data_IF_880531557167
#
_entry.id   IF_880531557167
#
_cell.length_a   1.000
_cell.length_b   1.000
_cell.length_c   1.000
_cell.angle_alpha   90.00
_cell.angle_beta   90.00
_cell.angle_gamma   90.00
#
_symmetry.space_group_name_H-M   'P 1'
#
loop_
_entity.id
_entity.type
_entity.pdbx_description
1 polymer ?
#
# COMPACT_ATOMS: atom_id res chain seq x y z
N UNK A 1 -36.24 19.57 55.38
CA UNK A 1 -36.14 18.09 55.02
C UNK A 1 -37.21 18.66 53.69
N UNK A 2 -37.69 17.95 52.22
CA UNK A 2 -38.23 17.84 51.49
C UNK A 2 -39.45 18.64 51.63
N UNK A 3 -40.47 19.19 50.54
CA UNK A 3 -39.74 19.63 49.23
C UNK A 3 -41.23 20.32 48.82
N UNK A 4 -41.24 20.93 47.11
CA UNK A 4 -41.81 22.23 46.58
C UNK A 4 -42.14 20.99 45.57
N UNK A 5 -43.74 21.40 45.47
CA UNK A 5 -44.56 21.46 44.41
C UNK A 5 -45.25 22.67 43.72
N UNK A 6 -45.18 23.87 42.70
CA UNK A 6 -46.26 24.41 41.87
C UNK A 6 -45.83 24.39 40.98
N UNK A 7 -46.94 23.78 39.95
CA UNK A 7 -47.44 24.03 38.98
C UNK A 7 -48.08 25.21 38.53
N UNK A 8 -47.64 26.07 37.06
CA UNK A 8 -49.08 27.47 37.53
C UNK A 8 -48.21 28.43 35.97
N UNK A 9 -48.52 28.07 34.89
CA UNK A 9 -48.73 28.43 33.92
C UNK A 9 -48.41 30.42 33.30
N UNK A 10 -47.47 30.08 32.56
CA UNK A 10 -47.52 31.00 31.07
C UNK A 10 -48.24 32.64 31.15
N UNK A 11 -47.11 33.48 30.73
CA UNK A 11 -47.32 34.47 29.65
C UNK A 11 -46.24 35.10 28.59
N UNK A 12 -46.60 34.86 27.35
CA UNK A 12 -45.50 35.09 26.77
C UNK A 12 -45.12 36.74 26.63
N UNK A 13 -44.18 37.10 25.92
CA UNK A 13 -43.49 38.00 25.05
C UNK A 13 -42.89 37.92 23.68
N UNK A 14 -43.28 38.70 22.62
CA UNK A 14 -42.82 38.70 21.16
C UNK A 14 -42.01 39.72 21.34
N UNK A 15 -41.32 39.70 19.71
CA UNK A 15 -39.57 39.90 20.15
C UNK A 15 -39.44 41.49 19.72
N UNK A 16 -38.32 42.15 20.06
CA UNK A 16 -37.44 43.44 19.73
C UNK A 16 -36.12 43.12 20.19
N UNK A 17 -34.94 43.36 20.15
CA UNK A 17 -34.28 43.98 18.93
C UNK A 17 -33.29 43.68 18.30
N UNK A 18 -32.78 43.03 16.86
CA UNK A 18 -31.66 42.89 16.37
C UNK A 18 -30.25 43.30 16.45
N UNK A 19 -29.70 42.74 17.34
CA UNK A 19 -28.06 43.17 17.78
C UNK A 19 -26.90 43.11 16.21
N UNK A 20 -27.03 43.82 15.72
CA UNK A 20 -25.93 44.15 14.71
C UNK A 20 -24.43 43.96 15.22
N UNK A 21 -23.78 42.66 15.09
CA UNK A 21 -22.64 42.44 15.58
C UNK A 21 -21.44 42.79 14.70
N UNK A 22 -21.27 43.81 14.14
CA UNK A 22 -19.85 43.53 13.10
C UNK A 22 -18.94 43.28 13.43
N UNK A 23 -18.54 41.55 13.10
CA UNK A 23 -17.69 40.68 13.32
C UNK A 23 -17.12 40.89 12.10
N UNK A 24 -15.88 41.42 12.12
CA UNK A 24 -14.95 41.17 11.49
C UNK A 24 -14.63 39.88 10.52
N UNK A 25 -14.64 39.30 9.53
CA UNK A 25 -14.94 37.69 8.74
C UNK A 25 -13.56 38.07 8.19
N UNK A 26 -12.50 38.14 9.00
CA UNK A 26 -11.05 37.43 8.41
C UNK A 26 -11.22 36.22 8.38
N UNK A 27 -11.03 35.57 8.19
CA UNK A 27 -10.75 34.14 8.00
C UNK A 27 -9.31 33.77 7.58
N UNK A 28 -8.97 33.16 8.41
CA UNK A 28 -7.32 33.15 8.05
C UNK A 28 -6.68 32.28 7.00
N UNK A 29 -6.14 32.45 5.58
CA UNK A 29 -5.80 31.62 4.93
C UNK A 29 -5.24 30.58 5.52
N UNK A 30 -5.21 29.19 5.26
CA UNK A 30 -4.81 28.46 5.65
C UNK A 30 -3.46 28.49 4.61
N UNK A 31 -2.44 28.52 5.23
CA UNK A 31 -0.97 28.53 4.81
C UNK A 31 -0.88 27.35 3.75
N UNK A 32 -0.95 27.17 2.38
CA UNK A 32 -0.91 26.66 1.25
C UNK A 32 0.64 25.73 1.34
N UNK A 33 1.05 24.75 1.57
CA UNK A 33 2.43 24.22 1.82
C UNK A 33 2.74 24.71 0.59
N UNK A 34 3.77 25.01 0.30
CA UNK A 34 4.72 25.03 -1.13
C UNK A 34 4.93 24.01 -1.66
N UNK A 35 4.25 23.64 -2.70
CA UNK A 35 4.75 22.05 -3.45
C UNK A 35 5.86 22.23 -3.35
N UNK A 36 6.54 21.09 -3.43
CA UNK A 36 8.23 20.29 -2.90
C UNK A 36 8.76 21.02 -4.67
N UNK A 37 9.77 20.96 -4.81
CA UNK A 37 10.35 21.57 -5.50
C UNK A 37 10.63 20.49 -6.07
N UNK A 38 9.54 20.43 -7.44
CA UNK A 38 10.05 18.94 -7.97
C UNK A 38 11.03 18.89 -9.46
N UNK A 39 12.21 17.93 -9.03
CA UNK A 39 13.46 18.29 -9.81
C UNK A 39 12.77 17.50 -11.22
N UNK A 40 12.47 18.19 -12.36
CA UNK A 40 12.63 17.24 -13.51
C UNK A 40 13.88 16.68 -14.16
N UNK A 41 13.52 15.57 -14.58
CA UNK A 41 14.97 14.70 -14.94
C UNK A 41 14.93 14.79 -16.44
N UNK A 42 15.97 15.25 -16.83
CA UNK A 42 16.25 15.05 -18.38
C UNK A 42 16.30 13.09 -18.84
N UNK A 43 15.00 13.53 -19.72
CA UNK A 43 14.43 12.18 -20.55
C UNK A 43 15.26 11.00 -21.12
N UNK A 44 16.18 11.68 -21.67
CA UNK A 44 17.54 11.36 -22.50
C UNK A 44 18.50 10.76 -21.91
N UNK A 45 18.67 10.83 -20.75
CA UNK A 45 19.86 10.66 -19.99
C UNK A 45 19.47 9.55 -19.09
N UNK A 46 18.13 9.09 -18.66
CA UNK A 46 17.70 8.14 -17.76
C UNK A 46 17.90 6.69 -18.16
N UNK A 47 18.47 5.69 -16.99
CA UNK A 47 18.97 4.59 -17.32
C UNK A 47 18.00 3.62 -16.48
N UNK A 48 18.13 2.71 -16.24
CA UNK A 48 17.36 1.44 -15.48
C UNK A 48 18.20 0.44 -14.52
N UNK A 49 17.66 -0.15 -13.83
CA UNK A 49 17.48 -1.24 -13.14
C UNK A 49 16.98 -2.75 -13.76
N UNK A 50 17.64 -3.73 -13.83
CA UNK A 50 17.10 -4.59 -14.32
C UNK A 50 17.81 -5.92 -13.19
N UNK A 51 17.08 -7.27 -12.47
CA UNK A 51 17.20 -8.39 -12.22
C UNK A 51 16.52 -9.44 -12.36
N UNK A 52 16.91 -10.69 -11.19
CA UNK A 52 15.90 -11.58 -11.16
C UNK A 52 16.16 -11.59 -9.68
N UNK A 53 14.87 -11.76 -8.70
CA UNK A 53 15.12 -12.19 -7.36
C UNK A 53 15.31 -14.21 -7.45
N UNK A 54 16.26 -14.56 -6.97
CA UNK A 54 16.32 -16.11 -6.65
C UNK A 54 16.16 -16.43 -5.12
N UNK A 55 15.96 -17.82 -4.95
CA UNK A 55 15.49 -18.29 -3.72
C UNK A 55 16.98 -19.53 -4.28
N UNK A 56 17.95 -19.53 -2.64
CA UNK A 56 18.28 -20.59 -3.08
C UNK A 56 18.32 -21.50 -1.87
N UNK A 57 18.42 -22.73 -2.15
CA UNK A 57 18.12 -23.87 -1.79
C UNK A 57 16.75 -24.64 -1.95
N UNK A 58 15.98 -25.63 -0.85
CA UNK A 58 14.85 -26.21 -1.23
C UNK A 58 13.92 -25.09 -0.85
N UNK A 59 13.14 -24.73 -1.96
CA UNK A 59 11.37 -23.86 -1.28
C UNK A 59 10.84 -24.77 -0.25
N UNK A 60 10.98 -24.25 0.80
CA UNK A 60 9.81 -24.91 1.48
C UNK A 60 8.40 -25.11 1.36
N UNK A 61 7.83 -26.03 1.48
CA UNK A 61 6.95 -27.15 1.22
C UNK A 61 5.30 -25.71 0.88
N UNK A 62 4.68 -25.79 0.02
CA UNK A 62 3.67 -25.13 0.35
C UNK A 62 2.21 -25.28 1.32
N UNK A 63 2.27 -24.56 1.95
CA UNK A 63 1.19 -24.57 3.38
C UNK A 63 -0.50 -24.33 2.52
N UNK A 64 -0.16 -25.45 2.59
CA UNK A 64 -2.01 -25.74 2.53
C UNK A 64 -3.19 -24.83 3.22
N UNK A 65 -4.26 -24.00 2.88
CA UNK A 65 -4.98 -23.21 3.31
C UNK A 65 -6.26 -24.13 3.58
N UNK A 66 -6.74 -23.89 4.94
CA UNK A 66 -7.98 -24.89 5.43
C UNK A 66 -8.76 -23.64 5.16
N UNK A 67 -9.62 -23.80 4.42
CA UNK A 67 -11.11 -23.13 4.44
C UNK A 67 -12.47 -23.25 4.55
N UNK A 68 -12.35 -24.41 5.55
CA UNK A 68 -13.45 -24.96 5.78
C UNK A 68 -14.78 -24.65 6.57
N UNK A 69 -14.06 -23.75 7.22
CA UNK A 69 -14.97 -22.21 7.78
C UNK A 69 -15.69 -21.72 7.36
N UNK A 70 -15.45 -21.35 5.81
CA UNK A 70 -16.46 -21.00 5.10
C UNK A 70 -17.05 -21.36 3.95
N UNK A 71 -18.38 -22.12 3.44
CA UNK A 71 -19.13 -22.68 2.82
C UNK A 71 -18.93 -21.89 1.30
N UNK A 72 -18.66 -20.68 1.44
CA UNK A 72 -17.99 -20.29 -0.35
C UNK A 72 -16.67 -20.49 -0.41
N UNK A 73 -16.22 -19.90 0.51
CA UNK A 73 -14.45 -20.83 0.07
C UNK A 73 -13.82 -22.20 -0.07
N UNK A 74 -14.40 -23.26 0.59
CA UNK A 74 -14.14 -24.55 0.65
C UNK A 74 -15.30 -24.95 -1.03
N UNK A 75 -15.84 -24.15 -1.41
CA UNK A 75 -15.94 -24.72 -2.41
C UNK A 75 -15.90 -24.59 -3.89
N UNK A 76 -14.59 -23.60 -3.69
CA UNK A 76 -13.57 -23.49 -4.59
C UNK A 76 -12.75 -24.29 -5.12
N UNK A 77 -12.85 -24.67 -6.30
CA UNK A 77 -12.38 -26.20 -7.42
C UNK A 77 -11.17 -26.63 -6.93
N UNK A 78 -10.11 -25.32 -6.77
CA UNK A 78 -9.03 -25.91 -6.57
C UNK A 78 -8.39 -25.87 -4.97
N UNK A 79 -6.85 -26.54 -5.36
CA UNK A 79 -6.44 -26.30 -3.87
C UNK A 79 -5.54 -25.19 -3.80
N UNK A 80 -5.74 -24.63 -2.47
CA UNK A 80 -5.15 -22.59 -2.25
C UNK A 80 -4.02 -23.06 -1.04
N UNK A 81 -3.16 -22.72 -1.13
CA UNK A 81 -1.87 -22.47 -0.93
C UNK A 81 -1.54 -21.13 -0.11
N UNK A 82 -0.74 -20.98 1.17
CA UNK A 82 0.06 -19.79 1.21
C UNK A 82 0.86 -19.20 0.38
N UNK A 83 0.91 -17.64 0.26
CA UNK A 83 1.96 -17.60 -0.95
C UNK A 83 3.34 -16.72 -0.20
N UNK A 84 3.45 -17.49 0.91
CA UNK A 84 4.46 -16.93 2.06
C UNK A 84 5.72 -17.32 1.20
N UNK A 85 5.80 -18.46 0.15
CA UNK A 85 7.07 -18.76 -0.30
C UNK A 85 6.65 -18.97 -2.13
N UNK A 86 7.00 -17.79 -2.66
CA UNK A 86 6.32 -17.91 -4.06
C UNK A 86 7.13 -18.19 -4.65
N UNK A 87 8.26 -19.54 -4.91
CA UNK A 87 9.46 -19.69 -5.91
C UNK A 87 8.65 -20.91 -6.77
N UNK A 88 9.35 -20.61 -7.72
CA UNK A 88 9.13 -21.02 -9.82
C UNK A 88 10.47 -21.43 -9.74
N UNK A 89 11.40 -22.74 -10.32
CA UNK A 89 12.27 -22.49 -10.79
C UNK A 89 13.54 -22.42 -10.05
N UNK A 90 13.81 -22.10 -8.96
CA UNK A 90 14.49 -21.18 -7.57
C UNK A 90 14.51 -19.89 -8.19
N UNK A 91 13.29 -19.37 -9.00
CA UNK A 91 13.11 -17.94 -8.98
C UNK A 91 11.32 -17.80 -8.20
N UNK A 92 11.70 -16.34 -7.34
CA UNK A 92 10.84 -15.64 -6.23
C UNK A 92 10.66 -14.52 -6.77
N UNK A 93 9.05 -14.94 -6.78
CA UNK A 93 8.00 -13.69 -6.59
C UNK A 93 7.58 -13.16 -5.45
N UNK A 94 6.62 -12.08 -5.22
CA UNK A 94 6.35 -11.38 -4.21
C UNK A 94 7.17 -11.19 -3.33
N UNK A 95 8.22 -10.22 -4.13
CA UNK A 95 9.57 -9.41 -3.46
C UNK A 95 9.50 -7.84 -4.22
N UNK A 96 8.96 -6.99 -3.07
CA UNK A 96 9.15 -6.02 -3.13
C UNK A 96 10.45 -4.94 -3.63
N UNK A 97 11.10 -4.35 -4.95
CA UNK A 97 12.12 -3.80 -4.96
C UNK A 97 12.32 -2.63 -5.25
N UNK A 98 13.18 -1.65 -4.30
CA UNK A 98 13.09 -0.12 -4.41
C UNK A 98 14.41 0.60 -4.50
N UNK A 99 14.08 2.11 -4.68
CA UNK A 99 15.33 2.68 -4.60
C UNK A 99 15.44 3.05 -3.19
N UNK A 100 16.37 2.37 -2.22
CA UNK A 100 16.45 3.43 -0.73
C UNK A 100 16.80 4.46 -0.50
N UNK A 101 18.14 4.44 -1.10
CA UNK A 101 18.82 6.20 -1.10
C UNK A 101 19.33 6.14 -2.34
N UNK A 102 19.90 7.33 -3.19
CA UNK A 102 20.28 7.80 -4.30
C UNK A 102 20.72 9.63 -4.57
N UNK A 103 21.08 9.77 -5.27
CA UNK A 103 21.45 10.81 -5.75
C UNK A 103 19.68 12.00 -5.54
N UNK A 104 20.01 13.65 -5.25
CA UNK A 104 18.63 13.88 -4.87
C UNK A 104 17.87 14.10 -6.08
N UNK A 105 18.51 14.81 -7.12
CA UNK A 105 17.56 14.22 -8.27
C UNK A 105 16.78 13.38 -8.22
N UNK A 106 17.33 12.10 -7.94
CA UNK A 106 16.34 10.96 -8.02
C UNK A 106 15.01 11.08 -6.66
N UNK A 107 15.77 11.23 -5.66
CA UNK A 107 14.78 10.75 -4.38
C UNK A 107 13.76 12.32 -4.31
N UNK A 108 14.01 13.33 -4.56
CA UNK A 108 13.40 14.31 -5.23
C UNK A 108 12.11 14.28 -6.24
N UNK A 109 12.15 13.44 -7.13
CA UNK A 109 11.33 13.86 -8.29
C UNK A 109 10.31 12.66 -7.85
N UNK A 110 8.69 13.53 -7.84
CA UNK A 110 7.60 13.48 -7.22
C UNK A 110 7.39 12.57 -9.24
N UNK A 111 6.40 11.75 -8.85
CA UNK A 111 6.01 10.98 -10.03
C UNK A 111 4.50 11.27 -10.31
N UNK A 112 3.80 11.43 -11.56
CA UNK A 112 2.32 11.50 -11.77
C UNK A 112 1.38 10.46 -10.20
N UNK A 113 0.83 10.83 -9.75
CA UNK A 113 -0.39 10.08 -8.92
C UNK A 113 -0.73 9.02 -10.22
N UNK A 114 -0.64 7.77 -10.31
CA UNK A 114 -1.22 6.80 -11.61
C UNK A 114 -2.59 6.24 -11.10
N UNK A 115 -3.51 5.28 -11.81
CA UNK A 115 -4.67 5.08 -11.63
C UNK A 115 -4.26 4.15 -9.93
N UNK A 116 -5.03 3.77 -9.44
CA UNK A 116 -5.85 3.01 -8.64
C UNK A 116 -4.97 1.72 -8.44
N UNK A 117 -3.94 1.13 -7.72
CA UNK A 117 -3.68 -0.04 -7.84
C UNK A 117 -5.15 -0.91 -6.99
N UNK A 118 -5.30 -2.05 -7.58
CA UNK A 118 -6.46 -2.94 -7.38
C UNK A 118 -5.65 -4.11 -6.39
N UNK A 119 -6.37 -4.15 -5.43
CA UNK A 119 -6.35 -5.54 -4.93
C UNK A 119 -7.62 -6.22 -4.65
N UNK A 120 -7.37 -7.27 -4.91
CA UNK A 120 -8.96 -8.10 -5.09
C UNK A 120 -8.88 -9.15 -3.64
N UNK A 121 -10.36 -9.36 -3.81
CA UNK A 121 -10.59 -10.60 -2.86
C UNK A 121 -11.46 -11.27 -3.67
N UNK A 122 -10.65 -12.60 -3.94
CA UNK A 122 -10.82 -13.75 -5.10
C UNK A 122 -10.47 -15.01 -4.62
N UNK A 123 -11.57 -16.10 -4.68
CA UNK A 123 -11.07 -17.24 -4.05
C UNK A 123 -10.82 -17.30 -2.77
N UNK A 124 -10.98 -16.26 -2.04
CA UNK A 124 -10.88 -16.07 -0.40
C UNK A 124 -9.63 -15.95 -0.19
N UNK A 125 -9.07 -14.98 -1.17
CA UNK A 125 -7.80 -14.60 -0.92
C UNK A 125 -7.70 -12.99 -1.40
N UNK A 126 -6.76 -12.63 -1.01
CA UNK A 126 -5.97 -10.82 -1.59
C UNK A 126 -5.07 -11.30 -2.74
N UNK A 127 -5.73 -10.39 -3.84
CA UNK A 127 -4.77 -10.87 -5.04
C UNK A 127 -4.77 -9.46 -5.58
N UNK A 128 -3.41 -8.95 -6.07
CA UNK A 128 -2.00 -9.76 -5.66
C UNK A 128 -1.94 -9.71 -4.34
N UNK A 129 -0.84 -10.75 -4.12
CA UNK A 129 -0.12 -10.94 -2.24
C UNK A 129 0.47 -9.39 -2.48
N UNK A 130 1.42 -9.02 -3.03
CA UNK A 130 1.82 -7.87 -2.74
C UNK A 130 1.76 -6.77 -3.92
N UNK A 131 1.47 -5.57 -3.47
CA UNK A 131 1.05 -4.30 -4.13
C UNK A 131 2.56 -3.61 -3.66
N UNK A 132 2.47 -2.39 -4.58
CA UNK A 132 3.00 -0.84 -4.00
C UNK A 132 2.64 0.07 -4.94
N UNK A 133 2.65 1.20 -4.25
CA UNK A 133 2.14 2.35 -5.08
C UNK A 133 3.08 3.61 -4.69
N UNK A 134 2.91 4.57 -5.02
CA UNK A 134 4.04 5.59 -4.95
C UNK A 134 3.33 6.98 -4.12
N UNK A 135 3.63 7.39 -3.12
CA UNK A 135 3.03 8.09 -2.07
C UNK A 135 1.94 8.96 -2.85
N UNK A 136 1.06 8.85 -2.09
CA UNK A 136 -0.23 10.49 -2.72
C UNK A 136 -1.04 9.23 -3.82
N UNK A 137 -0.70 8.01 -4.17
CA UNK A 137 -1.12 7.21 -4.86
C UNK A 137 -2.47 6.66 -3.86
N UNK A 138 -3.42 5.45 -4.80
CA UNK A 138 -4.37 4.77 -4.16
C UNK A 138 -4.19 3.74 -3.96
N UNK A 139 -5.14 2.87 -3.53
CA UNK A 139 -5.45 1.22 -3.71
C UNK A 139 -6.92 1.22 -3.59
N UNK A 140 -7.29 0.30 -4.65
CA UNK A 140 -9.37 0.68 -5.30
C UNK A 140 -9.00 -1.24 -4.10
N UNK A 141 -9.86 -1.39 -3.61
CA UNK A 141 -10.45 -2.61 -2.61
C UNK A 141 -11.40 -3.32 -3.60
N UNK A 142 -11.27 -4.08 -4.08
CA UNK A 142 -12.34 -5.12 -4.73
C UNK A 142 -13.04 -6.52 -3.78
N UNK A 143 -14.19 -6.49 -3.86
CA UNK A 143 -14.63 -8.22 -3.20
C UNK A 143 -15.35 -9.00 -4.22
N UNK A 144 -14.73 -9.47 -5.34
CA UNK A 144 -14.96 -10.39 -6.06
C UNK A 144 -15.49 -11.61 -5.97
N UNK A 145 -15.67 -12.25 -4.43
CA UNK A 145 -15.80 -13.34 -4.26
C UNK A 145 -17.73 -13.26 -3.60
N UNK A 146 -18.26 -14.12 -3.61
CA UNK A 146 -19.54 -14.71 -3.10
C UNK A 146 -19.74 -14.21 -1.53
N UNK A 147 -18.69 -14.12 -0.90
CA UNK A 147 -18.64 -14.31 0.71
C UNK A 147 -18.17 -12.68 1.06
N UNK A 148 -18.66 -12.13 2.60
CA UNK A 148 -17.90 -11.15 2.82
C UNK A 148 -16.36 -11.28 3.16
N UNK A 149 -16.07 -10.58 3.19
CA UNK A 149 -14.59 -10.16 3.59
C UNK A 149 -14.61 -8.47 4.62
N UNK A 150 -12.96 -8.40 4.36
CA UNK A 150 -12.75 -7.09 5.30
C UNK A 150 -11.58 -6.75 4.91
N UNK A 151 -11.21 -5.74 5.21
CA UNK A 151 -9.82 -4.73 4.65
C UNK A 151 -9.34 -4.52 6.22
N UNK A 152 -8.19 -4.86 6.33
CA UNK A 152 -7.82 -4.52 7.70
C UNK A 152 -6.48 -4.15 7.68
N UNK A 153 -6.13 -2.97 7.12
CA UNK A 153 -4.58 -2.36 7.45
C UNK A 153 -4.01 -2.14 8.46
N UNK A 154 -2.77 -2.55 8.91
CA UNK A 154 -1.66 -2.61 9.85
C UNK A 154 -0.42 -1.52 9.95
N UNK A 155 -0.51 -0.58 9.70
CA UNK A 155 0.54 0.75 9.24
C UNK A 155 1.23 0.50 10.78
N UNK A 156 2.61 0.98 10.60
CA UNK A 156 3.22 1.47 11.80
C UNK A 156 3.82 2.85 11.69
N UNK A 157 3.99 3.59 11.01
CA UNK A 157 4.31 4.62 10.56
C UNK A 157 3.48 5.39 11.06
N UNK A 158 3.78 6.43 12.06
CA UNK A 158 3.08 8.02 12.60
C UNK A 158 2.46 8.90 11.19
N UNK A 159 1.68 8.64 11.68
CA UNK A 159 0.59 9.86 10.36
C UNK A 159 -0.27 9.05 9.39
N UNK A 160 0.32 7.47 9.14
CA UNK A 160 -0.72 6.59 8.40
C UNK A 160 -1.93 6.08 9.57
N UNK A 161 -2.94 6.08 8.51
CA UNK A 161 -4.38 5.77 9.31
C UNK A 161 -4.56 4.02 9.01
N UNK A 162 -4.74 2.94 9.86
CA UNK A 162 -5.35 1.96 9.64
C UNK A 162 -6.72 1.85 8.75
N UNK A 163 -6.83 1.16 8.24
CA UNK A 163 -8.14 0.71 7.76
C UNK A 163 -9.32 -0.70 8.22
N UNK A 164 -10.24 -0.01 8.44
CA UNK A 164 -10.71 -1.53 8.97
C UNK A 164 -12.11 -1.68 8.82
N UNK A 165 -12.57 -2.24 7.41
CA UNK A 165 -14.02 -2.25 6.63
C UNK A 165 -14.30 -3.33 6.29
N UNK A 166 -15.38 -3.91 6.38
CA UNK A 166 -15.90 -4.95 5.90
C UNK A 166 -16.18 -4.79 4.42
N UNK A 167 -16.01 -5.39 3.70
CA UNK A 167 -16.81 -5.61 1.85
C UNK A 167 -17.88 -6.53 1.85
N UNK A 168 -19.49 -6.26 1.90
CA UNK A 168 -20.13 -7.22 1.48
C UNK A 168 -19.60 -7.83 -0.18
N UNK A 169 -20.24 -9.14 -0.38
CA UNK A 169 -19.55 -9.97 -1.41
C UNK A 169 -20.59 -8.80 -3.19
N UNK A 170 -19.44 -8.70 -3.55
CA UNK A 170 -19.84 -7.80 -4.76
C UNK A 170 -20.15 -6.70 -4.74
N UNK A 171 -19.56 -6.17 -3.78
CA UNK A 171 -19.79 -4.65 -2.85
C UNK A 171 -18.88 -3.92 -3.56
N UNK A 172 -19.55 -2.66 -3.59
CA UNK A 172 -18.92 -1.65 -4.57
C UNK A 172 -17.46 -1.36 -3.86
N UNK A 173 -16.13 -0.81 -4.55
CA UNK A 173 -14.69 -1.40 -4.59
C UNK A 173 -14.73 0.28 -3.62
N UNK A 174 -13.72 0.35 -2.32
CA UNK A 174 -13.77 1.06 -1.63
C UNK A 174 -12.13 1.57 -1.91
N UNK A 175 -11.87 3.16 -2.91
CA UNK A 175 -10.33 3.57 -2.95
C UNK A 175 -10.27 4.24 -1.70
N UNK A 176 -9.05 3.75 -1.53
CA UNK A 176 -8.05 4.49 -0.19
C UNK A 176 -6.71 5.36 -0.67
N UNK A 177 -6.04 6.57 -0.28
CA UNK A 177 -5.21 7.13 -0.62
C UNK A 177 -3.75 6.54 0.40
N UNK A 178 -2.73 6.85 -0.27
CA UNK A 178 -1.79 5.99 1.01
C UNK A 178 -0.76 7.27 0.58
N UNK A 179 -0.58 8.03 1.82
CA UNK A 179 0.47 9.57 2.06
C UNK A 179 1.70 9.01 2.66
N UNK A 180 1.78 8.27 3.48
CA UNK A 180 3.04 7.92 3.95
C UNK A 180 3.82 6.76 3.54
N UNK A 181 5.31 7.01 2.83
CA UNK A 181 6.45 5.65 2.52
C UNK A 181 6.16 4.84 3.82
N UNK A 182 5.85 3.50 3.45
CA UNK A 182 5.91 2.36 4.52
C UNK A 182 6.13 1.21 3.99
N UNK A 183 6.88 -0.09 4.25
CA UNK A 183 7.25 -1.00 3.51
C UNK A 183 6.67 -2.40 4.17
N UNK A 184 6.05 -3.06 3.31
CA UNK A 184 5.45 -3.75 3.99
C UNK A 184 4.41 -3.72 4.73
N UNK A 185 2.98 -3.25 4.67
CA UNK A 185 2.07 -2.67 5.31
C UNK A 185 1.45 -4.26 5.09
N UNK A 186 0.94 -4.49 6.63
CA UNK A 186 0.27 -6.02 6.76
C UNK A 186 -1.26 -5.72 6.32
N UNK A 187 -2.10 -6.06 5.34
CA UNK A 187 -3.39 -6.33 5.36
C UNK A 187 -3.93 -7.47 5.70
N UNK A 188 -4.90 -7.75 6.48
CA UNK A 188 -5.87 -9.06 6.68
C UNK A 188 -7.37 -8.88 6.91
N UNK A 189 -7.77 -10.06 6.49
CA UNK A 189 -8.99 -10.40 6.65
C UNK A 189 -9.78 -10.84 8.21
N UNK A 190 -10.14 -9.78 8.92
CA UNK A 190 -10.58 -10.20 10.21
C UNK A 190 -11.62 -11.56 10.20
N UNK A 191 -12.20 -11.86 8.98
CA UNK A 191 -13.07 -13.13 9.40
C UNK A 191 -12.47 -14.30 8.80
N UNK A 192 -11.29 -14.31 8.01
CA UNK A 192 -10.27 -15.29 6.97
C UNK A 192 -9.12 -15.35 7.47
N UNK A 193 -8.89 -15.74 8.41
CA UNK A 193 -7.42 -15.61 9.16
C UNK A 193 -6.33 -16.07 8.46
N UNK A 194 -6.27 -16.85 7.27
CA UNK A 194 -5.16 -17.17 6.33
C UNK A 194 -5.04 -16.28 5.32
N UNK A 195 -6.37 -15.06 4.67
CA UNK A 195 -6.19 -13.88 3.57
C UNK A 195 -5.40 -12.48 4.53
N UNK A 196 -4.19 -12.79 3.70
CA UNK A 196 -3.19 -11.75 4.11
C UNK A 196 -2.68 -11.13 2.71
N UNK A 197 -1.84 -10.17 2.65
CA UNK A 197 -1.52 -9.54 1.42
C UNK A 197 -0.16 -8.12 2.34
N UNK A 198 -0.21 -7.89 1.36
CA UNK A 198 1.45 -6.44 1.73
C UNK A 198 1.13 -5.05 0.53
N UNK A 199 0.96 -3.82 1.25
CA UNK A 199 0.72 -2.50 0.83
C UNK A 199 2.05 -2.06 0.93
N UNK A 200 2.93 -2.02 0.11
CA UNK A 200 4.29 -0.97 -0.04
C UNK A 200 4.08 0.43 -0.31
N UNK A 201 4.06 1.80 0.53
CA UNK A 201 4.03 2.93 -0.43
C UNK A 201 5.73 3.47 -0.41
N UNK A 202 5.72 3.78 -1.69
CA UNK A 202 7.25 4.16 -2.06
C UNK A 202 7.25 5.17 -2.21
N UNK A 203 8.44 6.19 -1.38
CA UNK A 203 8.66 7.55 -1.64
C UNK A 203 8.82 8.00 -2.97
N UNK A 204 9.00 7.32 -4.02
CA UNK A 204 9.42 7.91 -5.21
C UNK A 204 8.85 7.04 -6.25
N UNK A 205 8.29 7.13 -6.99
CA UNK A 205 8.04 6.17 -8.22
C UNK A 205 8.91 5.09 -9.00
N UNK A 206 9.95 5.09 -8.16
CA UNK A 206 11.64 4.23 -8.38
C UNK A 206 11.54 2.90 -7.23
N UNK A 207 10.45 1.71 -8.35
CA UNK A 207 10.36 0.72 -7.76
C UNK A 207 9.97 -0.35 -8.50
N UNK A 208 9.57 -1.92 -8.02
CA UNK A 208 9.02 -2.94 -8.75
C UNK A 208 8.27 -3.59 -7.98
N UNK A 209 7.74 -4.77 -8.39
CA UNK A 209 7.09 -5.54 -7.53
C UNK A 209 7.71 -7.01 -8.42
N UNK A 210 8.23 -7.85 -8.24
CA UNK A 210 8.74 -8.94 -8.60
C UNK A 210 7.67 -9.60 -9.83
N UNK A 211 7.55 -10.31 -10.66
CA UNK A 211 6.79 -10.98 -11.41
C UNK A 211 6.81 -12.46 -10.88
N UNK A 212 6.07 -13.56 -11.69
CA UNK A 212 5.75 -14.67 -11.14
C UNK A 212 6.80 -15.53 -11.95
N UNK A 213 8.01 -14.97 -12.44
CA UNK A 213 9.31 -15.67 -12.72
C UNK A 213 10.30 -14.61 -11.93
N UNK A 214 10.21 -14.46 -11.51
CA UNK A 214 11.27 -13.40 -10.00
C UNK A 214 11.84 -12.32 -10.83
N UNK A 215 11.46 -11.76 -11.74
CA UNK A 215 12.48 -10.54 -12.82
C UNK A 215 11.30 -9.33 -12.07
N UNK A 216 12.02 -8.19 -12.10
CA UNK A 216 11.75 -7.14 -12.08
C UNK A 216 12.95 -5.90 -12.80
N UNK A 217 12.24 -4.67 -12.48
CA UNK A 217 12.87 -3.59 -13.60
C UNK A 217 12.44 -2.13 -13.14
N UNK A 218 13.18 -1.24 -12.68
CA UNK A 218 13.01 -0.17 -12.15
C UNK A 218 13.62 1.06 -13.15
N UNK A 219 12.94 1.63 -14.30
CA UNK A 219 13.44 2.53 -15.01
C UNK A 219 13.12 3.82 -14.84
N UNK A 220 13.74 4.83 -16.01
CA UNK A 220 13.68 6.27 -14.99
C UNK A 220 14.62 6.94 -14.00
N UNK A 221 15.88 5.86 -13.99
CA UNK A 221 16.62 6.14 -13.07
C UNK A 221 17.89 7.28 -13.43
N UNK A 222 18.17 8.79 -13.18
CA UNK A 222 19.44 9.29 -13.90
C UNK A 222 20.76 8.66 -13.30
N UNK A 223 21.53 9.05 -13.92
CA UNK A 223 23.06 8.53 -13.61
C UNK A 223 23.38 8.62 -12.29
N UNK A 224 24.15 7.75 -12.05
CA UNK A 224 24.26 8.11 -10.38
C UNK A 224 24.51 6.43 -9.39
N UNK A 225 24.82 6.52 -8.14
CA UNK A 225 24.85 5.44 -7.70
C UNK A 225 23.74 5.33 -6.70
N UNK A 226 23.31 4.16 -6.31
CA UNK A 226 22.30 3.57 -5.44
C UNK A 226 22.49 2.59 -4.80
N UNK A 227 21.03 3.53 -3.30
CA UNK A 227 20.95 1.85 -2.91
C UNK A 227 20.20 1.17 -3.09
N UNK A 228 19.84 0.07 -3.89
CA UNK A 228 18.97 -0.88 -4.19
C UNK A 228 18.19 -1.77 -3.12
N UNK A 229 17.02 -1.84 -2.73
CA UNK A 229 16.25 -2.68 -1.63
C UNK A 229 15.46 -3.46 -2.38
N UNK A 230 15.63 -4.78 -1.65
CA UNK A 230 14.21 -6.09 -1.88
C UNK A 230 13.83 -6.24 -0.79
N UNK A 231 12.79 -6.31 -0.64
CA UNK A 231 11.54 -7.04 0.92
C UNK A 231 11.00 -7.95 0.56
N UNK A 232 11.10 -9.37 1.32
CA UNK A 232 10.18 -9.97 1.28
C UNK A 232 9.99 -10.56 2.85
N UNK A 233 8.26 -10.93 3.01
CA UNK A 233 7.60 -10.97 4.19
C UNK A 233 8.41 -11.87 5.52
N UNK A 234 9.37 -13.19 4.66
CA UNK A 234 9.75 -14.15 5.60
C UNK A 234 10.93 -13.51 5.48
N UNK A 235 11.96 -12.89 4.66
CA UNK A 235 13.04 -12.90 4.67
C UNK A 235 13.73 -11.52 4.78
N UNK A 236 12.77 -10.69 5.03
CA UNK A 236 13.15 -9.49 5.70
C UNK A 236 13.94 -8.43 4.12
N UNK A 237 14.55 -7.62 4.54
CA UNK A 237 14.89 -6.83 3.82
C UNK A 237 16.97 -7.02 2.75
N UNK A 238 16.87 -7.28 2.11
CA UNK A 238 18.25 -7.08 1.55
C UNK A 238 18.37 -5.72 0.62
N UNK A 239 19.59 -5.46 0.69
CA UNK A 239 20.40 -3.93 0.05
C UNK A 239 21.67 -4.34 -0.81
N UNK A 240 21.70 -3.90 -1.62
CA UNK A 240 23.33 -3.48 -2.27
C UNK A 240 23.37 -1.91 -3.47
N UNK A 241 24.57 -1.88 -3.10
CA UNK A 241 24.61 -0.61 -4.13
C UNK A 241 25.15 -0.95 -5.74
N UNK A 242 23.85 0.11 -6.46
CA UNK A 242 24.40 -0.49 -7.86
C UNK A 242 24.61 1.16 -8.65
N UNK A 243 25.10 1.29 -10.20
CA UNK A 243 25.67 2.54 -10.39
C UNK A 243 25.09 2.30 -11.75
N UNK A 244 24.26 3.20 -11.88
CA UNK A 244 23.42 3.23 -13.24
C UNK A 244 24.16 4.54 -14.23
N UNK A 245 24.44 4.05 -15.09
CA UNK A 245 25.07 5.08 -16.41
C UNK A 245 24.27 6.09 -17.27
N UNK A 246 24.77 6.63 -17.56
CA UNK A 246 23.85 7.41 -18.49
C UNK A 246 23.07 6.58 -19.52
N UNK A 247 21.56 6.35 -19.74
CA UNK A 247 20.60 5.14 -20.89
C UNK A 247 21.41 3.88 -20.51
N UNK A 248 21.99 3.76 -19.54
CA UNK A 248 22.45 2.64 -19.13
C UNK A 248 21.68 1.93 -18.76
N UNK A 249 21.65 0.14 -18.60
CA UNK A 249 20.75 -1.03 -18.01
C UNK A 249 21.64 -1.37 -17.34
N UNK A 250 21.26 -1.35 -15.95
CA UNK A 250 22.24 -2.00 -14.69
C UNK A 250 21.90 -3.01 -14.52
N UNK A 251 22.59 -4.77 -14.35
CA UNK A 251 21.91 -5.40 -13.78
C UNK A 251 22.36 -5.89 -12.12
N UNK A 252 21.47 -6.53 -11.56
CA UNK A 252 21.33 -6.51 -9.80
C UNK A 252 20.39 -7.56 -9.42
N UNK A 253 20.84 -8.67 -9.56
CA UNK A 253 19.76 -9.96 -8.68
C UNK A 253 20.41 -9.91 -7.26
N UNK A 254 19.18 -10.45 -6.56
CA UNK A 254 18.87 -10.81 -4.86
C UNK A 254 19.48 -12.31 -4.89
N UNK A 255 19.53 -13.03 -4.07
CA UNK A 255 19.28 -14.25 -3.42
C UNK A 255 18.83 -14.59 -2.13
N UNK A 256 17.73 -14.83 -1.94
CA UNK A 256 16.60 -14.67 -0.78
C UNK A 256 17.31 -16.59 -0.16
N UNK A 257 17.13 -16.82 1.08
CA UNK A 257 17.09 -18.17 1.40
C UNK A 257 15.89 -18.03 2.88
N UNK A 258 15.42 -19.49 2.77
CA UNK A 258 14.84 -19.25 4.22
C UNK A 258 15.83 -19.10 5.38
N UNK A 259 15.45 -18.68 6.36
CA UNK A 259 15.86 -18.94 7.81
C UNK A 259 15.22 -20.04 8.37
#
# INVERSE_FOLDING_TARGET
MAGAVACGAMSGCKPSDAVKHSGDNTVPETSKTAPTPTVQLDKAALGMVTGTIRFAGKAPEPVKIDMSMDPVCSMTAADNFAEQYAVKDGKLGNVYVYIKSGPPAAMLTGGPTPAPVVLDQVGCKYVPHVIAVVRGGSVEFRNSDSTMHNIHTMPTVVGSQPIDISQGPKGAPQVKQFNQPEVMIPVRCNNHPWMNAFINVSATPFFAVTDADGHFGITGLPAGTYTLAAVHEKMGEQTMTVTVEPKGTTKADFSFSAK
#
